data_IF_202077047965
#
_entry.id   IF_202077047965
#
_cell.length_a   1.000
_cell.length_b   1.000
_cell.length_c   1.000
_cell.angle_alpha   90.00
_cell.angle_beta   90.00
_cell.angle_gamma   90.00
#
_symmetry.space_group_name_H-M   'P 1'
#
loop_
_entity.id
_entity.type
_entity.pdbx_description
1 polymer ?
#
# COMPACT_ATOMS: atom_id res chain seq x y z
N UNK A 1 11.77 8.65 16.58
CA UNK A 1 13.12 7.88 16.18
C UNK A 1 13.62 6.27 16.63
N UNK A 2 13.41 5.98 17.64
CA UNK A 2 13.56 4.87 18.06
C UNK A 2 12.61 3.78 17.20
N UNK A 3 11.26 3.95 17.23
CA UNK A 3 10.33 3.42 16.19
C UNK A 3 10.65 2.95 14.69
N UNK A 4 11.08 4.12 14.02
CA UNK A 4 11.75 3.83 12.71
C UNK A 4 12.86 3.21 12.48
N UNK A 5 13.75 2.86 13.70
CA UNK A 5 14.93 2.59 13.42
C UNK A 5 14.20 1.18 14.00
N UNK A 6 13.80 0.38 14.81
CA UNK A 6 13.55 -0.50 14.88
C UNK A 6 12.45 -1.35 13.68
N UNK A 7 11.74 -0.82 13.17
CA UNK A 7 10.86 -0.89 11.94
C UNK A 7 11.92 -1.52 10.64
N UNK A 8 13.02 0.08 10.14
CA UNK A 8 13.47 -0.64 9.31
C UNK A 8 14.79 -1.34 9.41
N UNK A 9 15.46 -1.40 10.66
CA UNK A 9 16.70 -2.08 11.07
C UNK A 9 16.32 -3.75 11.13
N UNK A 10 14.95 -3.89 11.80
CA UNK A 10 14.72 -5.33 11.86
C UNK A 10 13.86 -6.10 9.94
N UNK A 11 13.35 -5.05 9.53
CA UNK A 11 13.72 -5.35 7.82
C UNK A 11 14.59 -5.82 7.46
N UNK A 12 15.44 -4.76 7.27
CA UNK A 12 17.01 -5.07 7.15
C UNK A 12 17.92 -6.18 7.72
N UNK A 13 17.86 -6.56 8.51
CA UNK A 13 17.71 -7.72 9.15
C UNK A 13 17.80 -9.00 9.01
N UNK A 14 16.17 -8.84 8.48
CA UNK A 14 15.73 -10.36 7.66
C UNK A 14 16.49 -10.65 6.31
N UNK A 15 16.17 -8.75 5.88
CA UNK A 15 16.69 -9.19 4.26
C UNK A 15 18.08 -9.58 4.06
N UNK A 16 19.22 -9.10 5.43
CA UNK A 16 20.90 -9.62 5.29
C UNK A 16 20.74 -11.51 5.70
N UNK A 17 19.37 -11.76 6.76
CA UNK A 17 19.39 -13.21 6.94
C UNK A 17 19.43 -13.67 5.86
N UNK A 18 18.13 -13.64 4.96
CA UNK A 18 17.90 -14.76 3.43
C UNK A 18 19.08 -14.75 2.72
N UNK A 19 19.86 -13.50 2.14
CA UNK A 19 21.10 -13.67 1.79
C UNK A 19 22.53 -14.69 2.26
N UNK A 20 21.99 -14.85 3.63
CA UNK A 20 23.04 -15.52 4.35
C UNK A 20 22.83 -17.15 4.13
N UNK A 21 23.63 -17.96 3.63
CA UNK A 21 23.36 -19.72 3.07
C UNK A 21 22.85 -20.45 4.15
N UNK A 22 23.07 -20.00 5.30
CA UNK A 22 23.51 -20.79 7.16
C UNK A 22 22.75 -19.70 7.61
N UNK A 23 21.07 -19.62 7.78
CA UNK A 23 20.94 -18.95 8.76
C UNK A 23 19.86 -20.04 9.78
N UNK A 24 19.65 -20.21 10.88
CA UNK A 24 18.32 -20.88 11.24
C UNK A 24 17.12 -20.75 11.38
N UNK A 25 16.02 -21.30 10.37
CA UNK A 25 14.72 -20.71 10.09
C UNK A 25 14.04 -19.85 11.17
N UNK A 26 14.49 -19.97 12.70
CA UNK A 26 13.51 -19.72 13.57
C UNK A 26 14.09 -18.32 13.47
N UNK A 27 15.46 -17.48 13.22
CA UNK A 27 15.55 -16.35 13.37
C UNK A 27 15.19 -15.19 12.54
N UNK A 28 15.12 -15.19 11.68
CA UNK A 28 13.68 -14.96 10.37
C UNK A 28 12.68 -14.56 10.99
N UNK A 29 11.65 -15.57 11.36
CA UNK A 29 10.63 -15.37 11.89
C UNK A 29 10.73 -14.75 13.27
N UNK A 30 11.66 -15.20 14.02
CA UNK A 30 11.56 -14.17 15.48
C UNK A 30 11.48 -12.46 14.99
N UNK A 31 12.15 -12.09 14.05
CA UNK A 31 12.61 -10.91 14.03
C UNK A 31 11.25 -10.57 13.30
N UNK A 32 10.41 -11.45 12.28
CA UNK A 32 9.24 -11.11 12.00
C UNK A 32 8.26 -10.96 12.88
N UNK A 33 8.23 -11.51 14.04
CA UNK A 33 7.47 -11.14 15.15
C UNK A 33 7.87 -9.97 15.80
N UNK A 34 8.63 -9.76 15.86
CA UNK A 34 9.21 -8.24 15.98
C UNK A 34 8.63 -7.19 15.22
N UNK A 35 8.89 -7.21 13.87
CA UNK A 35 8.50 -6.42 12.77
C UNK A 35 7.34 -6.12 13.07
N UNK A 36 6.33 -6.90 12.81
CA UNK A 36 4.83 -6.97 12.86
C UNK A 36 4.57 -6.30 14.00
N UNK A 37 4.84 -6.79 15.34
CA UNK A 37 4.07 -5.42 16.68
C UNK A 37 4.90 -3.97 16.44
N UNK A 38 6.08 -3.73 16.11
CA UNK A 38 6.33 -2.88 15.81
C UNK A 38 5.31 -1.89 14.69
N UNK A 39 5.07 -3.03 13.44
CA UNK A 39 3.99 -1.96 12.45
C UNK A 39 2.65 -2.02 13.08
N UNK A 40 2.06 -2.81 13.78
CA UNK A 40 0.92 -2.93 14.32
C UNK A 40 0.86 -1.72 15.40
N UNK A 41 2.17 -1.44 16.43
CA UNK A 41 2.10 -0.47 16.93
C UNK A 41 1.92 0.62 16.48
N UNK A 42 2.65 1.13 15.72
CA UNK A 42 2.84 2.28 14.53
C UNK A 42 0.95 2.58 14.16
N UNK A 43 0.29 1.47 13.47
CA UNK A 43 -0.98 1.60 13.29
C UNK A 43 -2.11 2.23 14.12
N UNK A 44 -1.88 1.27 15.32
CA UNK A 44 -2.47 1.44 16.64
C UNK A 44 -2.33 2.76 17.20
N UNK A 45 -1.51 3.65 16.96
CA UNK A 45 -0.89 4.95 17.43
C UNK A 45 -1.81 5.82 16.55
N UNK A 46 -1.57 5.30 15.62
CA UNK A 46 -1.99 6.44 14.39
C UNK A 46 -3.16 6.12 14.16
N UNK A 47 -4.26 4.96 14.22
CA UNK A 47 -5.93 5.12 14.67
C UNK A 47 -6.04 5.72 15.40
N UNK A 48 -5.35 5.69 17.08
CA UNK A 48 -5.70 6.09 18.13
C UNK A 48 -6.47 4.93 19.02
N UNK A 49 -6.49 3.41 18.59
CA UNK A 49 -6.67 1.77 19.18
C UNK A 49 -5.76 1.69 20.65
N UNK A 50 -6.09 1.11 20.72
CA UNK A 50 -5.51 0.15 22.43
C UNK A 50 -4.45 -0.92 22.07
N UNK A 51 -3.44 0.21 22.59
CA UNK A 51 -1.66 -0.61 22.35
C UNK A 51 -1.80 -1.53 23.10
N UNK A 52 -1.90 -2.23 24.39
CA UNK A 52 -1.58 -3.17 24.68
C UNK A 52 -2.36 -3.99 24.48
N UNK A 53 -3.52 -4.30 23.80
CA UNK A 53 -4.19 -4.94 23.06
C UNK A 53 -3.69 -5.56 22.36
N UNK A 54 -3.82 -4.82 21.31
CA UNK A 54 -2.93 -5.06 19.95
C UNK A 54 -1.52 -5.70 19.66
N UNK A 55 -0.65 -5.18 20.70
CA UNK A 55 0.50 -5.63 20.61
C UNK A 55 0.80 -7.23 21.70
N UNK A 56 -0.59 -7.21 21.94
CA UNK A 56 -0.45 -8.74 23.21
C UNK A 56 -1.35 -9.83 22.07
N UNK A 57 -2.12 -9.27 20.89
CA UNK A 57 -2.69 -10.13 20.00
C UNK A 57 -1.75 -10.29 19.16
N UNK A 58 -0.76 -9.40 18.48
CA UNK A 58 -0.02 -9.76 17.39
C UNK A 58 1.54 -10.42 17.81
N UNK A 59 1.64 -9.98 19.24
CA UNK A 59 3.23 -10.66 19.65
C UNK A 59 2.23 -12.50 20.16
N UNK A 60 1.01 -12.73 21.02
CA UNK A 60 0.66 -14.29 20.76
C UNK A 60 0.47 -14.99 19.61
N UNK A 61 0.10 -14.28 18.28
CA UNK A 61 -0.67 -14.92 17.48
C UNK A 61 1.53 -15.18 16.75
N UNK A 62 2.08 -14.22 16.86
CA UNK A 62 4.15 -13.97 15.96
C UNK A 62 4.23 -15.63 16.92
N UNK A 63 4.12 -15.45 17.85
CA UNK A 63 4.70 -16.94 19.14
C UNK A 63 4.52 -18.20 18.64
N UNK A 64 2.75 -17.80 18.20
CA UNK A 64 2.13 -19.37 17.78
C UNK A 64 2.98 -19.92 16.48
N UNK A 65 3.11 -18.60 15.47
CA UNK A 65 3.69 -19.13 14.37
C UNK A 65 4.93 -19.29 14.10
N UNK A 66 5.81 -18.88 15.38
CA UNK A 66 7.57 -19.60 15.81
C UNK A 66 7.47 -21.23 16.12
N UNK A 67 6.47 -21.09 17.47
CA UNK A 67 6.53 -22.69 18.27
C UNK A 67 5.53 -24.00 17.33
N UNK A 68 4.70 -23.59 16.92
CA UNK A 68 3.74 -24.80 15.88
C UNK A 68 4.02 -24.44 14.79
N UNK A 69 4.69 -25.54 14.26
CA UNK A 69 4.89 -26.00 12.79
C UNK A 69 3.72 -26.32 11.83
N UNK A 70 2.83 -25.01 11.33
CA UNK A 70 1.66 -24.85 10.85
C UNK A 70 2.07 -24.03 9.42
N UNK A 71 1.87 -24.37 8.70
CA UNK A 71 1.78 -23.35 7.73
C UNK A 71 1.04 -22.47 7.11
N UNK A 72 -0.58 -22.94 7.78
CA UNK A 72 -1.35 -22.24 7.63
C UNK A 72 -1.38 -20.78 8.55
N UNK A 73 -0.90 -20.99 9.70
CA UNK A 73 -0.81 -20.22 10.84
C UNK A 73 0.42 -19.28 10.35
N UNK A 74 1.68 -19.21 9.97
CA UNK A 74 2.26 -18.67 8.98
C UNK A 74 1.96 -17.68 8.04
N UNK A 75 1.56 -18.14 7.24
CA UNK A 75 0.59 -17.60 6.02
C UNK A 75 -0.36 -16.96 6.99
N UNK A 76 -1.22 -17.24 7.67
CA UNK A 76 -2.01 -15.81 8.42
C UNK A 76 -1.31 -15.15 9.03
N UNK A 77 -0.36 -15.20 9.57
CA UNK A 77 0.75 -14.13 10.18
C UNK A 77 1.27 -12.90 8.97
N UNK A 78 1.59 -13.90 8.22
CA UNK A 78 2.27 -12.97 6.93
C UNK A 78 1.25 -12.30 6.65
N UNK A 79 -0.24 -12.82 5.90
CA UNK A 79 -1.24 -12.01 5.68
C UNK A 79 -1.41 -10.63 6.66
N UNK A 80 -1.50 -10.67 8.19
CA UNK A 80 -1.87 -10.26 9.09
C UNK A 80 -0.58 -9.18 8.91
N UNK A 81 0.52 -9.51 9.06
CA UNK A 81 1.93 -8.38 8.51
C UNK A 81 1.95 -7.42 7.62
N UNK A 82 1.28 -8.10 6.30
CA UNK A 82 1.82 -7.33 5.62
C UNK A 82 0.23 -6.41 5.39
N UNK A 83 -0.82 -6.70 5.64
CA UNK A 83 -2.11 -6.19 5.73
C UNK A 83 -2.09 -4.69 7.15
N UNK A 84 -1.43 -5.17 7.70
CA UNK A 84 -1.04 -3.96 8.80
C UNK A 84 -0.37 -2.79 7.94
N UNK A 85 0.92 -3.31 7.69
CA UNK A 85 1.66 -2.74 6.98
C UNK A 85 1.27 -1.79 5.67
N UNK A 86 0.78 -2.32 5.02
CA UNK A 86 -0.38 -1.69 3.93
C UNK A 86 -1.30 -0.37 4.48
N UNK A 87 -1.98 -0.96 5.22
CA UNK A 87 -3.02 0.40 6.06
C UNK A 87 -1.75 1.21 6.78
N UNK A 88 -0.89 0.92 7.82
CA UNK A 88 0.05 1.78 7.79
C UNK A 88 0.52 2.83 7.49
N UNK A 89 1.44 2.20 5.77
CA UNK A 89 1.42 2.72 5.19
C UNK A 89 0.77 4.01 4.36
N UNK A 90 -0.67 3.69 4.08
CA UNK A 90 -2.04 4.78 3.96
C UNK A 90 -2.01 5.74 4.58
N UNK A 91 -2.19 5.33 5.79
CA UNK A 91 -2.66 6.52 7.23
C UNK A 91 -1.18 7.09 7.83
N UNK A 92 -0.08 6.75 7.44
CA UNK A 92 1.23 7.34 7.44
C UNK A 92 1.56 8.54 6.61
N UNK A 93 0.53 8.74 5.36
CA UNK A 93 0.56 9.91 4.52
C UNK A 93 0.54 11.26 5.21
N UNK A 94 0.65 12.14 4.97
CA UNK A 94 0.63 13.58 5.44
C UNK A 94 -0.38 14.33 4.61
N UNK A 95 -0.79 15.14 4.14
CA UNK A 95 -1.50 16.21 3.81
C UNK A 95 -0.74 17.49 2.99
N UNK A 96 -0.65 16.92 1.63
CA UNK A 96 0.45 17.68 0.42
C UNK A 96 -0.33 18.90 -0.01
N UNK A 97 0.47 20.15 0.27
CA UNK A 97 0.41 21.42 -0.30
C UNK A 97 0.25 21.52 -2.24
N UNK A 98 1.75 20.69 -2.35
CA UNK A 98 2.80 20.58 -3.51
C UNK A 98 2.49 19.00 -3.76
N UNK A 99 2.84 19.06 -5.28
CA UNK A 99 2.50 17.85 -5.74
C UNK A 99 4.37 16.97 -5.46
N UNK A 100 5.30 17.65 -5.17
CA UNK A 100 6.29 17.37 -4.76
C UNK A 100 6.81 16.26 -3.34
N UNK A 101 5.54 16.87 -2.46
CA UNK A 101 5.35 16.83 -1.01
C UNK A 101 4.41 15.52 -1.40
N UNK A 102 4.02 15.49 -2.24
CA UNK A 102 2.80 14.35 -2.33
C UNK A 102 3.34 12.86 -3.19
N UNK A 103 4.83 13.26 -4.11
CA UNK A 103 5.25 12.34 -4.40
C UNK A 103 6.29 11.51 -2.94
N UNK A 104 6.79 12.69 -1.95
CA UNK A 104 7.66 12.53 -0.98
C UNK A 104 6.77 11.51 -0.09
N UNK A 105 4.88 11.76 0.31
CA UNK A 105 4.01 11.15 0.81
C UNK A 105 4.36 9.35 0.68
N UNK A 106 3.96 9.03 -0.70
CA UNK A 106 4.13 8.14 -1.78
C UNK A 106 4.94 7.19 -1.13
N UNK A 107 6.25 7.94 -1.44
CA UNK A 107 7.80 7.34 -0.60
C UNK A 107 7.69 6.60 0.35
N UNK A 108 6.81 7.42 1.19
CA UNK A 108 7.06 7.05 2.58
C UNK A 108 6.02 5.92 2.91
N UNK A 109 4.71 5.98 2.28
CA UNK A 109 4.17 4.65 2.08
C UNK A 109 4.64 3.57 1.70
N UNK A 110 5.07 3.34 0.70
CA UNK A 110 5.61 2.21 0.01
C UNK A 110 7.07 1.97 1.27
N UNK A 111 7.36 2.87 1.37
CA UNK A 111 8.73 2.29 1.91
C UNK A 111 8.53 1.36 3.80
N UNK A 112 7.00 2.10 3.94
CA UNK A 112 6.78 0.93 4.99
C UNK A 112 6.05 0.07 4.82
N UNK A 113 5.24 -0.27 3.73
CA UNK A 113 4.60 -1.49 2.65
C UNK A 113 5.64 -2.40 2.33
N UNK A 114 7.40 -1.53 2.30
CA UNK A 114 8.32 -2.19 1.65
C UNK A 114 8.75 -3.26 3.41
N UNK A 115 8.93 -2.64 4.19
CA UNK A 115 9.00 -3.32 5.73
C UNK A 115 8.05 -4.33 5.87
N UNK A 116 7.08 -4.10 5.64
CA UNK A 116 5.99 -5.22 5.38
C UNK A 116 6.25 -6.44 5.31
N UNK A 117 7.12 -6.20 3.93
CA UNK A 117 7.16 -7.05 2.91
C UNK A 117 8.54 -8.37 3.66
N UNK A 118 9.32 -7.68 4.17
CA UNK A 118 10.63 -8.26 5.08
C UNK A 118 9.84 -9.27 5.81
N UNK A 119 8.74 -8.54 7.12
CA UNK A 119 7.80 -9.25 7.95
C UNK A 119 7.22 -10.35 6.94
N UNK A 120 6.44 -10.55 6.19
CA UNK A 120 5.56 -11.21 5.33
C UNK A 120 6.60 -12.15 4.67
N UNK A 121 7.98 -11.72 4.41
CA UNK A 121 8.91 -12.89 3.75
C UNK A 121 9.14 -13.44 5.00
N UNK A 122 10.00 -13.22 6.33
CA UNK A 122 10.16 -13.89 7.44
C UNK A 122 9.41 -15.25 7.97
N UNK A 123 8.01 -14.78 8.13
CA UNK A 123 6.76 -15.64 7.81
C UNK A 123 6.33 -16.99 6.91
N UNK A 124 7.74 -16.38 5.53
CA UNK A 124 7.58 -17.50 4.56
C UNK A 124 6.89 -18.71 5.21
N UNK A 125 5.60 -19.11 3.74
CA UNK A 125 5.10 -20.48 3.85
C UNK A 125 4.92 -20.85 2.87
N UNK A 126 4.36 -22.25 2.41
CA UNK A 126 4.20 -22.68 1.01
C UNK A 126 2.85 -22.59 0.64
N UNK A 127 2.29 -21.76 0.79
CA UNK A 127 0.67 -21.42 0.19
C UNK A 127 0.90 -20.80 -1.33
N UNK A 128 0.13 -21.23 -1.76
CA UNK A 128 -0.46 -20.20 -2.98
C UNK A 128 -0.10 -18.85 -3.32
N UNK A 129 1.01 -18.39 -3.54
CA UNK A 129 1.63 -17.03 -3.66
C UNK A 129 0.38 -16.07 -4.05
N UNK A 130 -0.21 -16.38 -5.86
CA UNK A 130 -1.46 -15.26 -5.91
C UNK A 130 -2.28 -15.26 -5.04
N UNK A 131 -3.07 -16.72 -4.58
CA UNK A 131 -3.97 -16.42 -3.41
C UNK A 131 -3.56 -15.33 -2.21
N UNK A 132 -2.35 -15.50 -1.48
CA UNK A 132 -2.32 -14.79 -0.70
C UNK A 132 -1.80 -13.44 -1.21
N UNK A 133 -1.74 -12.77 -2.56
CA UNK A 133 -1.19 -11.28 -2.29
C UNK A 133 -2.81 -11.04 -2.92
N UNK A 134 -3.94 -11.44 -3.14
CA UNK A 134 -5.46 -11.29 -3.39
C UNK A 134 -5.84 -11.41 -1.75
N UNK A 135 -5.57 -11.98 -0.99
CA UNK A 135 -6.12 -11.78 0.35
C UNK A 135 -5.62 -10.97 1.05
N UNK A 136 -4.63 -10.41 1.13
CA UNK A 136 -3.60 -8.93 1.32
C UNK A 136 -4.46 -8.11 1.02
N UNK A 137 -4.49 -7.96 -0.19
CA UNK A 137 -5.18 -6.93 -0.83
C UNK A 137 -6.36 -6.76 -0.22
N UNK A 138 -7.39 -7.60 -0.31
CA UNK A 138 -8.78 -7.44 0.43
C UNK A 138 -8.92 -7.09 1.88
N UNK A 139 -7.59 -8.01 2.81
CA UNK A 139 -7.53 -7.58 4.08
C UNK A 139 -7.14 -6.01 4.06
N UNK A 140 -5.65 -5.28 3.36
CA UNK A 140 -5.17 -4.00 3.59
C UNK A 140 -6.49 -2.99 2.84
N UNK A 141 -7.23 -3.28 1.88
CA UNK A 141 -8.17 -2.33 1.06
C UNK A 141 -9.68 -2.06 2.42
N UNK A 142 -10.06 -3.40 2.90
CA UNK A 142 -10.67 -3.58 3.81
C UNK A 142 -10.37 -2.61 4.94
N UNK A 143 -9.22 -2.96 5.25
CA UNK A 143 -8.56 -2.63 6.73
C UNK A 143 -8.24 -0.93 6.37
N UNK A 144 -7.87 -0.19 5.58
CA UNK A 144 -7.77 0.83 5.29
C UNK A 144 -9.29 2.01 5.19
N UNK A 145 -10.04 1.28 4.48
CA UNK A 145 -12.02 1.70 4.39
C UNK A 145 -12.25 1.39 6.18
N UNK A 146 -11.84 0.56 6.13
CA UNK A 146 -12.23 0.58 7.83
C UNK A 146 -11.66 2.18 8.73
N UNK A 147 -10.66 1.79 9.08
CA UNK A 147 -9.94 2.81 9.68
C UNK A 147 -10.53 4.24 9.23
N UNK A 148 -10.34 4.40 7.71
CA UNK A 148 -10.93 5.92 7.58
C UNK A 148 -12.23 6.29 8.00
N UNK A 149 -13.11 5.63 7.83
CA UNK A 149 -14.12 5.27 8.24
C UNK A 149 -14.06 5.63 9.83
N UNK A 150 -13.90 4.84 10.38
CA UNK A 150 -13.81 5.64 11.91
C UNK A 150 -12.65 6.72 11.98
N UNK A 151 -12.33 7.34 11.22
CA UNK A 151 -11.35 8.28 11.38
C UNK A 151 -12.61 9.46 11.27
N UNK A 152 -13.94 9.67 10.93
CA UNK A 152 -14.99 10.50 10.95
C UNK A 152 -15.00 10.64 9.68
N UNK A 153 -14.42 10.48 9.08
CA UNK A 153 -14.51 11.27 7.40
C UNK A 153 -15.61 10.93 6.65
N UNK A 154 -17.21 10.96 7.46
CA UNK A 154 -18.17 10.86 7.18
C UNK A 154 -18.70 11.40 5.89
N UNK A 155 -19.36 10.43 4.99
CA UNK A 155 -19.69 10.11 3.85
C UNK A 155 -20.23 11.27 3.35
N UNK A 156 -21.48 11.70 4.61
CA UNK A 156 -22.16 13.21 4.52
C UNK A 156 -21.68 14.42 3.83
N UNK A 157 -20.00 14.43 4.48
CA UNK A 157 -19.51 15.36 3.55
C UNK A 157 -19.05 15.26 2.14
N UNK A 158 -18.95 14.03 1.63
CA UNK A 158 -18.86 13.96 0.20
C UNK A 158 -19.81 14.86 -0.69
N UNK A 159 -19.67 15.62 -1.05
CA UNK A 159 -20.53 16.10 -2.54
C UNK A 159 -20.90 15.13 -3.56
N UNK A 160 -21.68 16.09 -4.54
CA UNK A 160 -21.55 14.57 -5.76
C UNK A 160 -20.49 14.12 -6.32
N UNK A 161 -19.37 14.76 -6.77
CA UNK A 161 -18.17 14.58 -7.16
C UNK A 161 -17.26 13.64 -6.20
N UNK A 162 -17.66 13.84 -4.90
CA UNK A 162 -16.95 12.59 -3.54
C UNK A 162 -17.35 11.45 -3.99
N UNK A 163 -18.37 11.36 -4.27
CA UNK A 163 -19.36 10.20 -4.49
C UNK A 163 -18.88 9.68 -5.96
N UNK A 164 -19.05 10.61 -6.94
CA UNK A 164 -18.28 9.97 -8.31
C UNK A 164 -16.98 9.32 -8.09
N UNK A 165 -15.68 10.17 -7.35
CA UNK A 165 -14.63 9.56 -7.36
C UNK A 165 -14.18 8.07 -6.48
N UNK A 166 -15.59 8.03 -5.16
CA UNK A 166 -15.13 6.41 -4.90
C UNK A 166 -15.93 5.29 -5.77
N UNK A 167 -17.09 6.17 -6.08
CA UNK A 167 -17.88 4.95 -7.13
C UNK A 167 -16.93 4.17 -7.77
N UNK A 168 -16.58 5.43 -9.02
CA UNK A 168 -14.93 5.61 -10.45
C UNK A 168 -13.98 4.62 -10.14
N UNK A 169 -13.48 4.85 -8.30
CA UNK A 169 -12.38 3.91 -8.05
C UNK A 169 -12.55 2.43 -7.78
N UNK A 170 -14.31 2.57 -6.74
CA UNK A 170 -14.55 0.92 -6.72
C UNK A 170 -14.85 0.12 -7.93
N UNK A 171 -15.61 0.84 -8.96
CA UNK A 171 -15.49 0.38 -10.36
C UNK A 171 -13.98 0.05 -11.08
N UNK A 172 -13.27 0.95 -11.06
CA UNK A 172 -12.00 0.35 -11.49
C UNK A 172 -11.55 -0.60 -10.99
N UNK A 173 -11.64 -0.20 -9.97
CA UNK A 173 -11.32 -1.81 -8.79
C UNK A 173 -11.84 -3.01 -9.03
N UNK A 174 -13.21 -3.05 -9.44
CA UNK A 174 -14.24 -4.12 -9.46
C UNK A 174 -14.05 -4.44 -11.26
N UNK A 175 -13.80 -3.40 -12.17
CA UNK A 175 -13.47 -3.75 -13.09
C UNK A 175 -11.99 -4.19 -13.61
N UNK A 176 -10.73 -3.90 -12.77
CA UNK A 176 -9.68 -4.33 -12.88
C UNK A 176 -9.50 -5.97 -12.21
N UNK A 177 -10.49 -6.34 -11.28
CA UNK A 177 -10.38 -7.51 -10.38
C UNK A 177 -11.37 -8.24 -11.47
N UNK A 178 -12.92 -8.25 -11.64
CA UNK A 178 -13.33 -8.87 -12.64
C UNK A 178 -12.96 -9.15 -14.26
N UNK A 179 -12.08 -8.17 -14.16
CA UNK A 179 -11.12 -7.91 -15.41
C UNK A 179 -10.07 -9.51 -15.57
N UNK A 180 -9.23 -9.62 -14.31
CA UNK A 180 -8.21 -10.51 -14.09
C UNK A 180 -9.10 -11.60 -13.71
N UNK A 181 -10.42 -11.75 -13.06
CA UNK A 181 -10.84 -12.98 -12.94
C UNK A 181 -11.51 -14.04 -14.47
N UNK A 182 -12.36 -13.19 -15.07
CA UNK A 182 -12.57 -13.33 -16.28
C UNK A 182 -12.06 -13.74 -17.27
N UNK A 183 -10.60 -13.09 -17.55
CA UNK A 183 -9.52 -13.30 -18.27
C UNK A 183 -9.26 -14.87 -18.13
N UNK A 184 -9.10 -14.80 -16.43
CA UNK A 184 -8.45 -16.51 -16.10
C UNK A 184 -9.54 -17.64 -16.07
N UNK A 185 -10.81 -17.76 -16.18
CA UNK A 185 -11.58 -18.30 -16.19
C UNK A 185 -12.73 -18.88 -17.56
N UNK A 186 -12.65 -17.30 -18.25
CA UNK A 186 -13.45 -17.09 -19.60
C UNK A 186 -12.39 -16.64 -20.82
N UNK A 187 -11.53 -16.42 -20.36
CA UNK A 187 -10.35 -15.86 -21.67
C UNK A 187 -10.01 -16.50 -22.69
N UNK A 188 -10.76 -16.14 -23.68
CA UNK A 188 -10.62 -16.64 -25.07
C UNK A 188 -8.64 -17.59 -25.08
N UNK A 189 -8.73 -18.25 -25.93
CA UNK A 189 -6.92 -18.74 -25.70
C UNK A 189 -6.24 -17.65 -26.35
N UNK A 190 -6.69 -17.05 -26.98
CA UNK A 190 -6.20 -15.93 -28.06
C UNK A 190 -5.78 -14.63 -27.34
N UNK A 191 -6.83 -14.15 -26.55
CA UNK A 191 -6.50 -13.07 -25.62
C UNK A 191 -5.44 -13.62 -24.67
N UNK A 192 -5.66 -14.55 -23.98
CA UNK A 192 -4.68 -15.04 -22.91
C UNK A 192 -3.13 -15.15 -23.46
N UNK A 193 -2.84 -15.67 -25.03
CA UNK A 193 -1.49 -15.57 -25.68
C UNK A 193 -1.33 -14.10 -26.13
N UNK A 194 -2.41 -13.42 -26.15
CA UNK A 194 -1.48 -11.93 -26.68
C UNK A 194 -1.23 -11.18 -25.22
N UNK A 195 -2.25 -11.31 -24.04
CA UNK A 195 -1.69 -10.97 -23.02
C UNK A 195 0.03 -11.48 -22.62
N UNK A 196 -0.09 -12.66 -22.73
CA UNK A 196 1.26 -13.44 -22.31
C UNK A 196 2.54 -13.35 -23.31
N UNK A 197 2.00 -12.83 -24.59
CA UNK A 197 2.80 -12.15 -25.66
C UNK A 197 3.49 -11.01 -25.31
N UNK A 198 2.56 -9.86 -24.71
CA UNK A 198 2.89 -8.08 -24.95
C UNK A 198 3.71 -8.41 -23.32
N UNK A 199 2.78 -9.17 -22.34
CA UNK A 199 3.89 -9.08 -21.10
C UNK A 199 5.69 -9.79 -21.20
N UNK A 200 5.49 -10.50 -22.62
CA UNK A 200 6.81 -11.14 -22.95
C UNK A 200 7.34 -10.05 -23.38
N UNK A 201 6.94 -9.89 -24.79
CA UNK A 201 7.63 -8.09 -25.09
C UNK A 201 8.08 -6.97 -24.05
N UNK A 202 7.40 -6.65 -23.08
CA UNK A 202 7.65 -5.64 -22.27
C UNK A 202 9.06 -6.30 -21.71
N UNK A 203 8.86 -7.94 -20.69
CA UNK A 203 9.68 -7.92 -20.27
C UNK A 203 11.25 -8.32 -20.82
N UNK A 204 11.36 -8.93 -22.51
CA UNK A 204 12.48 -8.56 -23.10
C UNK A 204 12.70 -7.72 -23.34
N UNK A 205 12.37 -6.40 -23.49
CA UNK A 205 13.04 -4.74 -23.59
C UNK A 205 13.07 -4.04 -22.67
N UNK A 206 12.46 -4.41 -21.75
CA UNK A 206 12.28 -3.70 -20.50
C UNK A 206 12.36 -3.52 -19.25
N UNK A 207 13.28 -5.12 -19.12
CA UNK A 207 13.33 -5.99 -17.89
C UNK A 207 12.11 -6.29 -16.88
N UNK A 208 10.95 -5.45 -16.41
CA UNK A 208 10.16 -5.74 -15.73
C UNK A 208 8.34 -5.00 -16.42
N UNK A 209 7.68 -5.93 -15.79
CA UNK A 209 6.37 -5.33 -16.45
C UNK A 209 5.38 -4.86 -15.75
N UNK A 210 4.89 -3.49 -15.74
CA UNK A 210 4.39 -2.75 -14.73
C UNK A 210 2.98 -3.40 -14.39
N UNK A 211 2.80 -3.15 -13.02
CA UNK A 211 1.84 -3.61 -12.28
C UNK A 211 0.23 -2.90 -12.66
N UNK A 212 -0.89 -3.18 -13.17
CA UNK A 212 -1.96 -2.54 -13.45
C UNK A 212 -2.71 -1.82 -12.34
N UNK A 213 -2.80 -2.39 -11.14
CA UNK A 213 -3.88 -2.04 -9.70
C UNK A 213 -2.85 -0.92 -8.95
N UNK A 214 -1.56 -1.36 -9.16
CA UNK A 214 -0.29 0.56 -8.45
C UNK A 214 -0.60 1.03 -9.26
N UNK A 215 -0.20 1.18 -10.73
CA UNK A 215 -0.08 2.32 -11.24
C UNK A 215 -1.66 3.77 -12.11
N UNK A 216 -2.17 2.09 -12.15
CA UNK A 216 -4.05 2.93 -12.28
C UNK A 216 -4.67 3.32 -11.65
N UNK A 217 -4.41 2.42 -10.20
CA UNK A 217 -5.51 2.98 -8.69
C UNK A 217 -4.23 2.81 -7.85
N UNK A 218 -3.64 2.42 -6.94
CA UNK A 218 -2.65 2.53 -5.69
C UNK A 218 -1.90 4.20 -5.84
N UNK A 219 -1.16 4.33 -6.45
CA UNK A 219 -0.17 5.51 -6.84
C UNK A 219 -0.88 6.57 -6.98
N UNK A 220 -1.47 6.38 -8.36
CA UNK A 220 -2.49 7.86 -8.33
C UNK A 220 -3.14 8.27 -6.60
N UNK A 221 -4.19 7.40 -6.31
CA UNK A 221 -5.18 7.69 -4.93
C UNK A 221 -4.16 8.08 -4.10
N UNK A 222 -2.80 7.43 -3.74
CA UNK A 222 -1.91 7.96 -2.63
C UNK A 222 -2.08 9.77 -2.99
N UNK A 223 -0.92 9.70 -3.91
CA UNK A 223 -0.99 11.07 -4.29
C UNK A 223 -1.90 12.54 -4.42
N UNK A 224 -3.03 11.79 -4.98
CA UNK A 224 -3.90 12.67 -5.14
C UNK A 224 -4.65 12.65 -4.13
N UNK A 225 -4.93 11.84 -3.13
CA UNK A 225 -5.32 11.45 -1.40
C UNK A 225 -4.64 12.42 -0.62
N UNK A 226 -3.35 12.41 -0.52
CA UNK A 226 -2.16 13.63 -0.13
C UNK A 226 -2.87 14.76 -0.66
N UNK A 227 -2.75 15.32 -1.91
CA UNK A 227 -2.96 16.22 -2.19
C UNK A 227 -4.58 17.13 -1.99
N UNK A 228 -5.35 16.59 -1.96
CA UNK A 228 -6.85 16.61 -1.49
C UNK A 228 -7.05 16.35 -0.23
N UNK A 229 -6.22 16.55 0.79
CA UNK A 229 -6.14 16.27 2.67
C UNK A 229 -5.85 17.38 2.60
N UNK A 230 -4.80 17.96 1.96
CA UNK A 230 -4.57 19.70 2.22
C UNK A 230 -5.69 20.76 2.00
N UNK A 231 -6.66 20.30 1.33
CA UNK A 231 -8.28 20.93 1.05
C UNK A 231 -9.20 20.74 2.04
N UNK A 232 -9.30 19.33 1.59
CA UNK A 232 -10.74 18.76 2.22
C UNK A 232 -10.86 17.35 3.26
N UNK A 233 -11.11 17.28 3.70
CA UNK A 233 -11.14 15.71 4.38
C UNK A 233 -11.57 14.35 3.84
N UNK A 234 -12.24 14.55 2.54
CA UNK A 234 -12.93 13.64 1.94
C UNK A 234 -11.49 13.01 1.25
N UNK A 235 -10.86 13.49 0.98
CA UNK A 235 -9.15 12.79 0.38
C UNK A 235 -8.63 11.88 0.73
N UNK A 236 -9.18 11.39 2.39
CA UNK A 236 -9.44 10.08 2.99
C UNK A 236 -9.40 8.99 2.25
N UNK A 237 -10.51 9.39 1.86
CA UNK A 237 -11.20 8.32 0.82
C UNK A 237 -10.90 7.85 -0.26
N UNK A 238 -10.17 8.93 -1.13
CA UNK A 238 -9.27 8.41 -2.24
C UNK A 238 -7.46 8.03 -1.59
N UNK A 239 -7.10 8.34 -0.21
CA UNK A 239 -6.15 7.91 0.34
C UNK A 239 -5.84 6.42 0.26
N UNK A 240 -7.55 5.88 0.84
CA UNK A 240 -8.02 4.70 0.86
C UNK A 240 -8.09 3.59 -0.06
N UNK A 241 -8.11 3.68 -1.29
CA UNK A 241 -7.84 2.77 -2.00
C UNK A 241 -5.95 2.73 -2.54
N UNK A 242 -5.45 3.85 -2.04
CA UNK A 242 -3.80 3.84 -2.18
C UNK A 242 -2.98 2.30 -1.36
N UNK A 243 -4.18 1.87 -0.72
CA UNK A 243 -4.13 0.30 -0.37
C UNK A 243 -3.82 -0.84 -1.34
N UNK A 244 -4.19 -0.48 -2.70
CA UNK A 244 -4.16 -0.78 -3.66
C UNK A 244 -2.47 -0.86 -4.32
N UNK A 245 -1.54 0.01 -3.92
CA UNK A 245 -0.27 0.17 -4.04
C UNK A 245 0.76 -0.21 -2.86
N UNK A 246 0.02 0.04 -1.57
CA UNK A 246 0.61 -0.69 -0.54
C UNK A 246 0.73 -2.23 -0.10
N UNK A 247 -0.26 -2.59 -0.75
CA UNK A 247 -0.67 -4.30 -0.50
C UNK A 247 0.12 -4.93 -1.66
N UNK A 248 0.39 -4.97 -2.75
CA UNK A 248 1.57 -5.21 -3.67
C UNK A 248 2.55 -5.15 -3.04
N UNK A 249 3.03 -4.11 -3.00
CA UNK A 249 4.39 -3.66 -2.40
C UNK A 249 4.89 -4.45 -1.49
N UNK A 250 3.96 -4.77 -0.40
CA UNK A 250 3.93 -5.89 0.94
C UNK A 250 4.42 -7.06 0.58
N UNK A 251 3.91 -7.70 -0.90
CA UNK A 251 4.20 -8.83 -1.38
C UNK A 251 5.46 -8.96 -2.30
N UNK A 252 6.29 -7.77 -2.58
CA UNK A 252 7.40 -8.06 -3.56
C UNK A 252 8.39 -8.89 -3.10
N UNK A 253 8.72 -8.93 -2.24
CA UNK A 253 10.28 -10.09 -1.71
C UNK A 253 9.62 -11.27 -1.55
N UNK A 254 8.04 -11.43 -1.22
CA UNK A 254 7.45 -13.03 -0.98
C UNK A 254 7.72 -13.66 -2.53
N UNK A 255 7.23 -13.29 -3.17
CA UNK A 255 7.13 -13.90 -4.65
C UNK A 255 8.47 -14.36 -5.25
N UNK A 256 8.18 -15.52 -4.88
CA UNK A 256 9.26 -15.97 -5.57
C UNK A 256 9.44 -16.61 -7.15
N UNK A 257 8.40 -16.27 -7.77
CA UNK A 257 7.87 -16.40 -8.81
C UNK A 257 8.65 -16.04 -10.00
N UNK A 258 9.37 -14.48 -9.48
CA UNK A 258 9.84 -13.66 -10.42
C UNK A 258 11.53 -13.23 -9.64
N UNK A 259 12.07 -13.24 -10.69
CA UNK A 259 13.58 -12.71 -9.34
C UNK A 259 12.94 -10.91 -9.15
N UNK A 260 13.84 -11.30 -7.85
CA UNK A 260 13.35 -9.97 -7.25
C UNK A 260 13.73 -8.56 -7.82
N UNK A 261 15.01 -8.27 -9.05
CA UNK A 261 15.07 -7.41 -9.59
C UNK A 261 14.36 -7.30 -10.82
N UNK A 262 13.84 -8.39 -11.38
CA UNK A 262 12.55 -7.98 -12.32
C UNK A 262 11.41 -7.41 -11.61
N UNK A 263 11.09 -8.00 -10.54
CA UNK A 263 9.61 -7.27 -9.65
C UNK A 263 10.11 -6.00 -9.44
N UNK A 264 11.06 -5.21 -8.58
CA UNK A 264 11.54 -4.57 -8.31
C UNK A 264 11.46 -3.25 -9.39
N UNK A 265 12.00 -3.45 -10.63
CA UNK A 265 11.68 -2.98 -11.99
C UNK A 265 10.60 -2.40 -11.85
N UNK A 266 9.58 -3.61 -12.46
CA UNK A 266 8.20 -3.67 -12.80
C UNK A 266 7.35 -2.81 -11.77
N UNK A 267 7.66 -2.72 -10.34
CA UNK A 267 7.08 -1.96 -9.33
C UNK A 267 7.61 -0.38 -9.61
N UNK A 268 8.86 -0.16 -9.76
CA UNK A 268 9.63 1.45 -10.24
C UNK A 268 8.81 1.96 -11.52
N UNK A 269 8.65 1.02 -12.28
CA UNK A 269 7.62 1.57 -13.58
C UNK A 269 6.11 1.80 -13.23
N UNK A 270 5.70 1.14 -11.78
CA UNK A 270 4.73 1.33 -11.83
C UNK A 270 4.16 2.50 -10.80
N UNK A 271 5.15 2.50 -10.22
CA UNK A 271 5.03 3.86 -9.41
C UNK A 271 5.53 5.09 -9.99
N UNK A 272 6.11 5.36 -11.33
CA UNK A 272 6.42 6.43 -12.12
C UNK A 272 4.88 6.36 -12.60
N UNK A 273 4.43 5.77 -13.90
CA UNK A 273 3.41 5.56 -14.20
C UNK A 273 2.16 6.05 -13.69
N UNK A 274 2.13 5.74 -12.28
CA UNK A 274 1.05 5.75 -10.99
C UNK A 274 1.27 7.57 -10.86
N UNK A 275 2.60 8.10 -10.29
CA UNK A 275 2.93 9.37 -10.37
C UNK A 275 2.47 10.26 -11.40
N UNK A 276 2.46 9.61 -12.71
CA UNK A 276 1.77 10.42 -13.42
C UNK A 276 0.60 10.83 -13.79
N UNK A 277 0.16 9.48 -14.02
CA UNK A 277 -1.94 9.74 -13.53
C UNK A 277 -2.04 10.44 -12.47
N UNK A 278 -1.56 10.56 -11.24
CA UNK A 278 -1.57 11.35 -10.22
C UNK A 278 -2.24 12.71 -10.25
N UNK A 279 -0.28 12.47 -11.59
CA UNK A 279 -0.18 14.37 -11.51
C UNK A 279 -1.53 14.91 -12.15
N UNK A 280 -1.71 14.07 -13.55
CA UNK A 280 -2.86 14.77 -14.81
C UNK A 280 -3.84 14.89 -13.82
N UNK A 281 -3.99 13.95 -12.93
CA UNK A 281 -5.32 13.99 -11.85
C UNK A 281 -5.57 15.21 -11.11
N UNK A 282 -4.26 15.75 -10.69
CA UNK A 282 -4.38 16.72 -8.99
C UNK A 282 -4.55 18.01 -10.55
N UNK A 283 -3.76 17.92 -12.02
CA UNK A 283 -4.51 19.24 -12.59
C UNK A 283 -4.86 19.31 -13.35
N UNK A 284 -6.08 18.36 -13.58
CA UNK A 284 -7.50 18.26 -13.80
C UNK A 284 -8.20 18.98 -13.03
N UNK A 285 -8.29 18.62 -11.54
CA UNK A 285 -8.74 19.18 -10.32
C UNK A 285 -8.50 20.52 -10.18
N UNK A 286 -7.64 20.51 -10.45
CA UNK A 286 -7.08 22.35 -10.09
C UNK A 286 -7.25 23.38 -11.81
N UNK A 287 -7.77 22.66 -12.90
CA UNK A 287 -8.27 23.15 -13.64
C UNK A 287 -10.24 23.53 -13.25
N UNK A 288 -9.99 22.93 -12.88
CA UNK A 288 -12.04 22.37 -12.45
C UNK A 288 -12.49 22.94 -11.44
N UNK A 289 -11.32 23.05 -10.12
CA UNK A 289 -11.97 23.87 -9.03
C UNK A 289 -11.83 25.58 -8.76
N UNK A 290 -10.73 25.94 -9.43
CA UNK A 290 -10.32 27.64 -9.46
C UNK A 290 -9.98 28.27 -10.84
N UNK A 291 -10.00 27.56 -11.68
CA UNK A 291 -9.91 28.45 -13.56
C UNK A 291 -8.41 28.52 -13.37
N UNK A 292 -7.58 27.85 -12.16
CA UNK A 292 -6.38 28.96 -11.83
C UNK A 292 -5.05 28.42 -13.18
N UNK A 293 -5.42 28.75 -14.64
CA UNK A 293 -4.39 28.90 -15.62
C UNK A 293 -2.91 29.20 -14.98
N UNK A 294 -3.17 30.58 -14.19
CA UNK A 294 -1.63 31.49 -14.12
C UNK A 294 -1.10 30.48 -13.27
N UNK A 295 0.31 30.93 -12.61
CA UNK A 295 1.33 30.74 -12.32
C UNK A 295 0.87 31.01 -10.58
N UNK A 296 0.41 32.41 -10.65
CA UNK A 296 -0.02 33.49 -9.41
C UNK A 296 -0.86 33.19 -8.87
N UNK A 297 -1.93 32.82 -9.34
CA UNK A 297 -3.30 31.96 -8.75
C UNK A 297 -3.09 31.11 -7.90
N UNK A 298 -1.93 29.16 -8.94
CA UNK A 298 -1.40 28.17 -7.64
C UNK A 298 -0.79 28.59 -6.53
N UNK A 299 0.21 29.72 -6.56
CA UNK A 299 0.70 30.01 -4.97
C UNK A 299 0.05 30.20 -4.41
N UNK A 300 -1.39 31.25 -4.87
CA UNK A 300 -2.59 31.91 -3.62
C UNK A 300 -3.47 31.06 -3.22
N UNK A 301 -3.46 29.61 -4.01
CA UNK A 301 -4.26 28.20 -3.56
C UNK A 301 -3.33 27.70 -2.59
N UNK A 302 -2.11 27.77 -2.84
CA UNK A 302 -1.11 26.41 -2.07
C UNK A 302 -0.87 27.04 -0.71
N UNK A 303 -1.28 28.70 -0.89
CA UNK A 303 -1.08 29.28 0.75
C UNK A 303 -2.55 29.13 2.01
N UNK A 304 -3.22 28.96 0.73
CA UNK A 304 -5.24 28.51 1.55
C UNK A 304 -5.09 27.31 1.98
N UNK A 305 -4.62 26.54 0.97
CA UNK A 305 -4.64 24.90 1.18
C UNK A 305 -3.77 25.20 2.93
N UNK A 306 -4.19 25.13 3.69
CA UNK A 306 -3.49 24.81 4.58
C UNK A 306 -4.86 23.83 5.51
N UNK A 307 -5.03 23.01 6.06
CA UNK A 307 -5.54 22.09 6.92
C UNK A 307 -4.57 21.38 7.43
N UNK A 308 -4.26 21.73 8.79
CA UNK A 308 -3.11 21.23 9.69
C UNK A 308 -3.34 19.38 10.33
N UNK A 309 -2.76 18.56 10.03
CA UNK A 309 -2.85 16.81 10.49
C UNK A 309 -2.07 16.84 11.37
N UNK A 310 -2.24 15.90 12.64
CA UNK A 310 -1.13 15.80 13.89
C UNK A 310 -0.24 15.05 13.22
N UNK A 311 1.23 14.83 13.98
CA UNK A 311 1.82 14.23 13.16
C UNK A 311 2.39 12.84 12.97
N UNK A 312 3.10 12.05 12.32
CA UNK A 312 2.56 11.15 11.95
C UNK A 312 2.61 9.67 13.07
N UNK A 313 3.35 10.25 14.20
CA UNK A 313 3.09 9.42 15.79
C UNK A 313 2.53 9.93 16.55
N UNK A 314 1.20 10.69 16.40
CA UNK A 314 0.28 11.20 16.78
C UNK A 314 -0.86 10.49 16.18
N UNK A 315 -2.03 10.44 16.89
CA UNK A 315 -3.60 9.92 16.51
C UNK A 315 -3.93 11.14 15.89
N UNK A 316 -4.92 10.36 14.62
CA UNK A 316 -5.71 11.35 13.65
C UNK A 316 -6.55 11.64 14.23
N UNK A 317 -7.38 11.70 15.24
CA UNK A 317 -8.34 11.95 16.20
C UNK A 317 -8.01 12.72 17.28
#
# INVERSE_FOLDING_TARGET
MAWIIGVYGSAILIGILELLSATPDWLPRAIAVVLTCLLALGLTVRSGGHVPVVLLLSGALGLAALLIPSDLLRAGCAVGAAAVAACLGVLATKPATTYLQAIREVLIALSLALAGSMAALGFASNVNQARLSYVVLVVALGGSIALIYRLGAGLHGLGQRGYLMVAGALLLLAIALAYTAALRQWGSIDLNSAVVEAQGFIRRNAFGVPIPVVFFVGVPALAWGAFMRARRRQGWWVSAFGAAATAPMTMVAVDRSIPLLQASVGMSYSILLGLLIGFLLVRVEQFLDTGATSKRSRRAEEHLAHRPEPSRMSPLH
#
